data_IF_083453060133
#
_entry.id   IF_083453060133
#
_cell.length_a   1.000
_cell.length_b   1.000
_cell.length_c   1.000
_cell.angle_alpha   90.00
_cell.angle_beta   90.00
_cell.angle_gamma   90.00
#
_symmetry.space_group_name_H-M   'P 1'
#
loop_
_entity.id
_entity.type
_entity.pdbx_description
1 polymer ?
#
# COMPACT_ATOMS: atom_id res chain seq x y z
N UNK A 1 -1.42 -7.66 6.59
CA UNK A 1 -0.92 -7.72 4.82
C UNK A 1 -2.32 -6.96 4.61
N UNK A 2 -2.12 -6.16 3.91
CA UNK A 2 -2.76 -5.28 3.35
C UNK A 2 -1.99 -5.33 1.62
N UNK A 3 -2.64 -6.41 1.14
CA UNK A 3 -2.30 -7.08 -0.17
C UNK A 3 -3.38 -6.95 -0.92
N UNK A 4 -4.42 -6.64 -1.51
CA UNK A 4 -5.04 -7.14 -2.21
C UNK A 4 -4.83 -8.56 -3.40
N UNK A 5 -3.58 -8.82 -4.14
CA UNK A 5 -3.28 -9.63 -4.64
C UNK A 5 -2.78 -11.08 -4.11
N UNK A 6 -2.64 -10.35 -2.91
CA UNK A 6 -2.18 -12.13 -1.73
C UNK A 6 -3.62 -12.58 -1.48
N UNK A 7 -4.53 -11.81 -0.93
CA UNK A 7 -5.54 -12.41 -0.66
C UNK A 7 -6.70 -12.90 -2.16
N UNK A 8 -6.68 -12.46 -3.05
CA UNK A 8 -6.98 -12.84 -4.27
C UNK A 8 -6.46 -13.70 -4.74
N UNK A 9 -5.49 -14.43 -4.59
CA UNK A 9 -4.36 -15.78 -4.93
C UNK A 9 -4.76 -16.76 -3.82
N UNK A 10 -5.46 -16.21 -2.05
CA UNK A 10 -5.96 -17.48 -1.41
C UNK A 10 -7.29 -17.67 -1.68
N UNK A 11 -8.02 -17.19 -2.42
CA UNK A 11 -9.42 -17.37 -2.92
C UNK A 11 -9.34 -18.20 -4.61
N UNK A 12 -8.41 -18.22 -4.59
CA UNK A 12 -7.96 -19.40 -5.77
C UNK A 12 -7.29 -20.51 -5.80
N UNK A 13 -7.31 -20.73 -4.47
CA UNK A 13 -6.07 -22.07 -3.62
C UNK A 13 -4.36 -21.87 -3.96
N UNK A 14 -3.80 -20.85 -4.49
CA UNK A 14 -2.81 -20.76 -5.13
C UNK A 14 -1.68 -20.28 -4.25
N UNK A 15 -1.73 -20.13 -3.00
CA UNK A 15 -0.89 -19.68 -1.81
C UNK A 15 -0.28 -20.57 -1.26
N UNK A 16 1.17 -20.23 -0.26
CA UNK A 16 1.92 -20.77 0.54
C UNK A 16 1.23 -20.76 2.06
N UNK A 17 -0.31 -20.97 1.83
CA UNK A 17 -0.66 -20.61 3.55
C UNK A 17 -0.02 -21.55 4.57
N UNK A 18 0.60 -23.08 4.26
CA UNK A 18 1.66 -23.08 5.40
C UNK A 18 2.76 -22.76 5.79
N UNK A 19 3.48 -21.78 5.08
CA UNK A 19 4.86 -21.31 5.03
C UNK A 19 4.12 -20.38 5.90
N UNK A 20 2.93 -19.35 5.73
CA UNK A 20 2.76 -18.13 6.47
C UNK A 20 1.99 -18.38 7.73
N UNK A 21 1.79 -19.33 7.89
CA UNK A 21 1.39 -20.01 9.42
C UNK A 21 2.67 -20.34 10.33
N UNK A 22 3.38 -21.05 9.77
CA UNK A 22 4.70 -21.32 10.53
C UNK A 22 5.52 -20.25 10.77
N UNK A 23 5.47 -19.16 10.04
CA UNK A 23 6.17 -17.78 10.04
C UNK A 23 5.32 -17.24 11.29
N UNK A 24 4.05 -17.12 11.04
CA UNK A 24 3.50 -16.41 11.56
C UNK A 24 3.58 -17.25 13.66
N UNK A 25 3.30 -18.50 13.70
CA UNK A 25 3.56 -18.84 14.97
C UNK A 25 5.07 -19.16 15.35
N UNK A 26 5.62 -18.51 14.54
CA UNK A 26 7.16 -18.28 15.35
C UNK A 26 7.01 -16.69 15.82
N UNK A 27 6.31 -15.78 15.51
CA UNK A 27 6.47 -14.43 15.97
C UNK A 27 6.45 -14.16 17.20
N UNK A 28 7.28 -13.48 17.96
CA UNK A 28 7.31 -13.87 19.32
C UNK A 28 7.85 -12.10 19.78
N UNK A 29 6.82 -11.58 18.89
CA UNK A 29 6.52 -10.30 19.10
C UNK A 29 5.34 -9.32 19.20
N UNK A 30 4.74 -8.84 20.03
CA UNK A 30 3.07 -8.23 19.80
C UNK A 30 2.99 -7.02 18.53
N UNK A 31 2.32 -7.63 17.71
CA UNK A 31 1.90 -6.80 16.16
C UNK A 31 0.86 -7.04 16.54
N UNK A 32 0.07 -5.91 15.35
CA UNK A 32 -1.21 -5.86 14.58
C UNK A 32 -1.34 -6.31 13.30
N UNK A 33 -1.94 -7.34 13.08
CA UNK A 33 -1.59 -7.92 11.66
C UNK A 33 -3.25 -7.70 11.12
N UNK A 34 -3.29 -6.78 10.17
CA UNK A 34 -4.02 -6.24 9.14
C UNK A 34 -4.57 -7.08 8.52
N UNK A 35 -6.13 -7.64 7.56
CA UNK A 35 -6.18 -8.57 7.06
C UNK A 35 -7.70 -8.13 6.57
N UNK A 36 -7.82 -8.29 5.34
CA UNK A 36 -9.18 -7.80 4.51
C UNK A 36 -10.45 -9.01 4.92
N UNK A 37 -11.56 -8.61 5.62
CA UNK A 37 -12.73 -9.17 6.46
C UNK A 37 -12.65 -10.73 5.58
N UNK A 38 -12.40 -11.18 4.38
CA UNK A 38 -12.66 -12.07 4.08
C UNK A 38 -11.16 -13.23 4.35
N UNK A 39 -10.15 -12.39 4.52
CA UNK A 39 -9.00 -12.94 4.79
C UNK A 39 -8.73 -13.29 6.10
N UNK A 40 -9.86 -12.69 7.03
CA UNK A 40 -9.86 -12.78 8.71
C UNK A 40 -10.47 -14.25 9.13
N UNK A 41 -11.61 -14.20 7.80
CA UNK A 41 -12.50 -15.03 8.59
C UNK A 41 -11.59 -16.70 8.17
N UNK A 42 -10.66 -16.70 7.07
CA UNK A 42 -10.01 -17.98 7.45
C UNK A 42 -8.85 -18.15 8.47
N UNK A 43 -8.45 -16.90 8.39
CA UNK A 43 -6.71 -17.09 9.30
C UNK A 43 -7.39 -17.58 10.73
N UNK A 44 -8.28 -16.45 11.07
CA UNK A 44 -8.40 -16.49 12.55
C UNK A 44 -9.08 -17.68 12.90
N UNK A 45 -8.99 -18.94 12.24
CA UNK A 45 -9.04 -20.29 12.40
C UNK A 45 -8.24 -21.37 12.87
N UNK A 46 -7.17 -20.34 12.21
CA UNK A 46 -5.64 -20.84 12.12
C UNK A 46 -4.35 -20.37 12.92
N UNK A 47 -4.14 -19.10 12.87
CA UNK A 47 -3.64 -18.70 13.65
C UNK A 47 -4.01 -18.96 15.17
N UNK A 48 -3.49 -19.23 16.21
CA UNK A 48 -3.62 -18.60 17.30
C UNK A 48 -2.41 -18.54 18.29
N UNK A 49 -1.08 -17.69 17.64
CA UNK A 49 -0.19 -16.99 18.44
C UNK A 49 -0.89 -16.00 19.54
N UNK A 50 -0.65 -15.46 20.48
CA UNK A 50 -1.12 -14.45 21.14
C UNK A 50 -0.51 -13.22 20.92
N UNK A 51 0.58 -13.73 20.10
CA UNK A 51 1.47 -11.99 20.04
C UNK A 51 0.67 -11.51 18.53
N UNK A 52 0.11 -12.59 17.69
CA UNK A 52 -0.69 -11.80 16.82
C UNK A 52 -2.07 -11.48 16.89
N UNK A 53 -2.18 -9.80 16.67
CA UNK A 53 -3.53 -9.32 17.01
C UNK A 53 -4.02 -9.42 15.77
N UNK A 54 -5.22 -9.89 15.34
CA UNK A 54 -5.57 -9.90 13.81
C UNK A 54 -6.51 -8.43 14.19
N UNK A 55 -6.87 -7.92 12.69
CA UNK A 55 -7.27 -6.75 12.49
C UNK A 55 -7.91 -6.76 11.61
N UNK A 56 -9.63 -6.95 11.33
CA UNK A 56 -10.34 -7.15 10.07
C UNK A 56 -10.20 -5.50 9.41
N UNK A 57 -10.54 -5.71 7.85
CA UNK A 57 -10.00 -4.46 7.09
C UNK A 57 -11.09 -4.10 6.33
N UNK A 58 -12.05 -3.57 5.75
CA UNK A 58 -12.85 -3.51 5.01
C UNK A 58 -12.53 -2.35 3.74
N UNK A 59 -12.61 -3.16 2.74
CA UNK A 59 -11.89 -2.05 1.22
C UNK A 59 -13.14 -2.08 0.63
N UNK A 60 -13.81 -0.80 1.14
CA UNK A 60 -14.73 -0.19 0.33
C UNK A 60 -15.03 1.18 -0.14
N UNK A 61 -14.57 1.65 -1.10
CA UNK A 61 -14.23 2.97 -1.39
C UNK A 61 -15.40 3.87 -1.02
N UNK A 62 -15.29 5.22 -0.61
CA UNK A 62 -15.88 5.63 -0.30
C UNK A 62 -15.80 7.25 -0.55
N UNK A 63 -16.64 7.87 -1.75
CA UNK A 63 -16.03 9.34 -1.74
C UNK A 63 -17.59 10.24 -1.84
N UNK A 64 -17.25 11.48 -2.54
CA UNK A 64 -18.44 12.59 -1.90
C UNK A 64 -17.74 13.53 -0.72
N UNK A 65 -19.25 14.06 0.19
CA UNK A 65 -18.74 15.10 0.95
C UNK A 65 -18.22 14.71 2.10
N UNK A 66 -16.88 15.44 2.68
CA UNK A 66 -16.24 15.05 3.21
C UNK A 66 -16.44 14.57 5.38
N UNK A 67 -17.34 15.23 5.22
CA UNK A 67 -18.10 15.22 6.57
C UNK A 67 -18.90 13.33 6.32
N UNK A 68 -19.11 13.06 5.44
CA UNK A 68 -20.27 11.59 5.30
C UNK A 68 -18.97 10.80 4.66
N UNK A 69 -17.83 10.96 3.83
CA UNK A 69 -16.70 9.89 4.39
C UNK A 69 -16.03 9.76 5.30
N UNK A 70 -15.43 10.85 6.28
CA UNK A 70 -15.20 10.95 7.48
C UNK A 70 -16.06 9.71 8.58
N UNK A 71 -17.18 10.19 8.75
CA UNK A 71 -17.95 8.99 9.76
C UNK A 71 -17.86 7.76 8.93
N UNK A 72 -17.79 7.11 7.68
CA UNK A 72 -17.87 5.76 7.16
C UNK A 72 -16.11 5.43 7.44
N UNK A 73 -15.55 6.17 7.02
CA UNK A 73 -13.95 6.05 7.41
C UNK A 73 -13.62 5.69 9.05
N UNK A 74 -13.76 6.47 9.93
CA UNK A 74 -14.05 6.29 11.37
C UNK A 74 -14.40 4.95 11.94
N UNK A 75 -16.07 4.97 11.21
CA UNK A 75 -16.52 3.67 11.83
C UNK A 75 -15.80 2.02 10.87
N UNK A 76 -14.67 2.34 10.48
CA UNK A 76 -13.91 1.10 9.45
C UNK A 76 -15.17 0.49 8.42
N UNK A 77 -16.42 1.22 8.44
CA UNK A 77 -17.26 0.47 7.29
C UNK A 77 -17.21 1.08 5.57
N UNK A 78 -16.30 2.15 5.98
CA UNK A 78 -15.84 2.56 4.32
C UNK A 78 -14.73 3.26 4.27
N UNK A 79 -13.48 3.17 3.47
CA UNK A 79 -12.18 3.71 3.31
C UNK A 79 -11.66 4.77 1.86
N UNK A 80 -10.99 5.81 2.11
CA UNK A 80 -10.50 6.71 1.27
C UNK A 80 -10.14 5.51 0.02
N UNK A 81 -9.58 5.88 -1.04
CA UNK A 81 -9.09 5.43 -2.29
C UNK A 81 -7.58 4.77 -1.58
N UNK A 82 -7.50 3.91 -1.44
CA UNK A 82 -6.18 3.11 -1.10
C UNK A 82 -5.77 2.34 -2.34
N UNK A 83 -4.92 3.21 -3.37
CA UNK A 83 -4.47 2.53 -4.49
C UNK A 83 -3.33 1.96 -4.21
N UNK A 84 -2.38 1.41 -3.29
CA UNK A 84 -1.87 0.85 -2.72
C UNK A 84 -1.44 0.61 -1.39
N UNK A 85 -0.23 -0.17 -0.97
CA UNK A 85 0.08 -0.70 0.87
C UNK A 85 0.51 0.42 1.63
N UNK A 86 1.16 1.72 0.87
CA UNK A 86 1.43 2.54 1.98
C UNK A 86 0.07 3.54 2.04
N UNK A 87 -0.72 3.51 1.12
CA UNK A 87 -1.52 4.70 1.84
C UNK A 87 -2.70 3.55 2.92
N UNK A 88 -2.71 2.72 2.65
CA UNK A 88 -3.56 1.62 3.42
C UNK A 88 -3.12 1.38 4.94
N UNK A 89 -1.70 1.27 5.13
CA UNK A 89 -0.86 1.36 6.10
C UNK A 89 -1.58 2.40 6.92
N UNK A 90 -1.00 3.91 6.48
CA UNK A 90 -1.53 4.81 6.95
C UNK A 90 -2.86 5.03 7.13
N UNK A 91 -3.64 4.77 6.65
CA UNK A 91 -5.23 4.93 6.90
C UNK A 91 -5.45 3.89 8.09
N UNK A 92 -4.89 2.76 8.17
CA UNK A 92 -5.19 1.70 9.52
C UNK A 92 -4.41 1.92 10.41
N UNK A 93 -3.02 2.67 10.62
CA UNK A 93 -2.55 3.18 12.10
C UNK A 93 -3.00 4.27 12.36
N UNK A 94 -3.41 5.07 11.26
CA UNK A 94 -5.03 6.55 11.99
C UNK A 94 -5.65 5.54 12.75
N UNK A 95 -6.00 4.56 12.65
CA UNK A 95 -7.57 3.89 12.86
C UNK A 95 -7.30 3.15 13.98
N UNK A 96 -6.32 2.75 14.09
CA UNK A 96 -5.92 1.87 15.46
C UNK A 96 -5.49 2.72 16.51
N UNK A 97 -4.94 4.29 16.04
CA UNK A 97 -4.83 4.82 17.48
C UNK A 97 -3.58 5.43 17.24
N UNK A 98 -2.64 5.68 16.92
CA UNK A 98 -1.03 5.72 16.57
C UNK A 98 -1.47 7.39 16.66
N UNK A 99 -0.39 7.84 17.22
CA UNK A 99 -0.73 9.43 17.47
C UNK A 99 0.74 9.96 16.60
N UNK A 100 0.95 9.27 16.46
CA UNK A 100 2.59 9.99 15.18
C UNK A 100 3.35 8.46 14.44
N UNK A 101 3.03 8.81 13.01
CA UNK A 101 3.37 7.80 12.03
C UNK A 101 4.86 7.75 11.48
N UNK A 102 5.83 7.41 10.73
CA UNK A 102 6.69 7.58 10.49
C UNK A 102 6.91 7.10 9.24
N UNK A 103 7.26 7.67 8.08
CA UNK A 103 7.42 6.84 6.77
C UNK A 103 9.09 6.37 6.21
N UNK A 104 9.53 5.19 5.94
CA UNK A 104 10.59 5.07 5.83
C UNK A 104 10.62 4.14 4.26
N UNK A 105 11.39 4.49 3.48
CA UNK A 105 11.75 3.91 2.49
C UNK A 105 9.98 3.65 1.25
N UNK A 106 9.30 4.41 1.76
CA UNK A 106 7.95 4.71 0.38
C UNK A 106 8.22 6.25 0.16
N UNK A 107 7.61 5.98 -1.44
CA UNK A 107 8.47 7.46 -2.33
C UNK A 107 7.91 7.08 -4.14
N UNK A 108 7.67 8.19 -4.65
CA UNK A 108 7.71 7.83 -6.65
C UNK A 108 8.63 8.67 -6.54
N UNK A 109 9.70 9.00 -6.10
CA UNK A 109 10.60 9.14 -7.34
C UNK A 109 11.46 8.24 -8.09
N UNK A 110 11.13 6.94 -7.94
CA UNK A 110 11.14 6.24 -9.08
C UNK A 110 10.96 6.63 -10.70
N UNK A 111 9.94 8.17 -10.31
CA UNK A 111 8.93 8.14 -11.51
C UNK A 111 10.32 8.97 -12.35
N UNK A 112 11.27 9.46 -12.01
CA UNK A 112 12.31 9.93 -12.59
C UNK A 112 12.78 9.28 -13.85
N UNK A 113 12.70 7.69 -13.53
CA UNK A 113 13.02 6.55 -14.52
C UNK A 113 12.11 5.93 -15.79
N UNK A 114 10.87 7.14 -15.55
CA UNK A 114 9.84 6.40 -16.61
C UNK A 114 10.30 7.02 -18.15
N UNK A 115 10.45 6.17 -19.34
CA UNK A 115 10.56 6.42 -20.37
C UNK A 115 9.88 5.46 -21.37
N UNK A 116 9.74 5.86 -22.29
CA UNK A 116 8.99 5.11 -23.55
C UNK A 116 10.19 4.51 -24.34
N UNK A 117 10.10 3.10 -25.18
CA UNK A 117 11.18 2.34 -25.68
C UNK A 117 10.56 2.76 -27.13
N UNK A 118 11.62 2.20 -28.22
CA UNK A 118 11.41 2.52 -29.85
C UNK A 118 10.22 1.85 -30.03
N UNK A 119 9.67 0.49 -29.24
CA UNK A 119 7.65 -0.13 -29.68
C UNK A 119 6.84 0.67 -28.76
N UNK A 120 6.85 2.02 -28.68
CA UNK A 120 5.61 2.63 -27.76
C UNK A 120 5.02 2.15 -26.87
N UNK A 121 5.92 1.31 -25.85
CA UNK A 121 5.78 0.66 -24.71
C UNK A 121 6.47 1.47 -23.27
N UNK A 122 5.74 2.07 -22.38
CA UNK A 122 6.25 2.63 -21.47
C UNK A 122 7.17 1.55 -20.61
N UNK A 123 8.28 2.27 -20.40
CA UNK A 123 9.18 1.33 -19.57
C UNK A 123 9.87 2.10 -18.30
N UNK A 124 10.44 1.07 -17.61
CA UNK A 124 11.34 1.72 -15.89
C UNK A 124 12.35 1.59 -17.03
N UNK A 125 13.70 2.33 -16.79
CA UNK A 125 14.99 2.34 -16.69
C UNK A 125 15.60 1.95 -15.31
N UNK A 126 16.40 0.79 -15.07
CA UNK A 126 15.91 0.31 -13.84
C UNK A 126 18.48 1.02 -13.67
N UNK A 127 17.97 1.89 -12.44
CA UNK A 127 19.45 2.37 -12.62
C UNK A 127 19.61 1.74 -11.05
N UNK A 128 19.97 0.26 -11.19
CA UNK A 128 20.62 -0.71 -9.71
C UNK A 128 21.54 0.60 -9.82
N UNK A 129 22.33 0.74 -8.46
CA UNK A 129 23.17 1.63 -7.71
C UNK A 129 24.77 0.51 -7.61
N UNK A 130 24.16 -0.55 -7.86
CA UNK A 130 24.96 -1.73 -7.86
C UNK A 130 25.75 -2.36 -9.31
N UNK A 131 25.29 -2.31 -9.97
CA UNK A 131 25.63 -2.74 -11.76
C UNK A 131 26.43 -1.93 -12.58
N UNK A 132 27.80 -2.11 -12.56
CA UNK A 132 29.05 -2.36 -13.50
C UNK A 132 28.55 -2.13 -14.62
N UNK A 133 27.24 -2.32 -15.36
CA UNK A 133 27.28 -2.75 -16.73
C UNK A 133 26.59 -0.93 -17.31
N UNK A 134 27.08 -0.71 -17.95
CA UNK A 134 26.88 0.27 -19.02
C UNK A 134 25.05 0.46 -19.46
N UNK A 135 24.83 -0.57 -19.74
CA UNK A 135 23.77 -1.02 -20.71
C UNK A 135 22.62 -0.63 -19.22
N UNK A 136 21.63 0.36 -19.56
CA UNK A 136 20.48 0.70 -19.34
C UNK A 136 19.28 0.06 -19.85
N UNK A 137 19.21 -1.11 -18.83
CA UNK A 137 17.50 -2.37 -18.55
C UNK A 137 16.50 -1.02 -18.82
N UNK A 138 15.74 -1.51 -19.96
CA UNK A 138 14.22 -1.08 -19.97
C UNK A 138 13.14 -1.95 -19.91
N UNK A 139 12.57 -2.09 -18.56
CA UNK A 139 11.85 -3.09 -18.35
C UNK A 139 10.15 -2.77 -18.28
N UNK A 140 9.61 -3.22 -19.32
CA UNK A 140 8.29 -2.88 -19.58
C UNK A 140 7.17 -2.39 -18.54
N UNK A 141 6.01 -1.68 -18.57
CA UNK A 141 5.62 -1.55 -17.27
C UNK A 141 4.28 -2.43 -17.22
N UNK A 142 3.88 -3.76 -16.73
CA UNK A 142 2.76 -3.74 -16.55
C UNK A 142 1.56 -3.37 -15.72
N UNK A 143 0.43 -3.65 -15.85
CA UNK A 143 -0.79 -3.20 -15.15
C UNK A 143 -1.72 -4.51 -14.21
N UNK A 144 -1.18 -5.65 -14.88
CA UNK A 144 -1.91 -6.96 -14.11
C UNK A 144 -0.48 -8.41 -13.97
N UNK A 145 -1.05 -8.97 -13.38
CA UNK A 145 -0.72 -10.24 -12.91
C UNK A 145 -0.30 -11.02 -14.26
N UNK A 146 -1.28 -10.89 -15.40
CA UNK A 146 -1.56 -11.12 -16.83
C UNK A 146 -0.19 -10.87 -18.15
N UNK A 147 0.64 -10.23 -17.70
CA UNK A 147 1.56 -9.35 -17.84
C UNK A 147 1.31 -8.24 -19.11
N UNK A 148 -0.14 -7.57 -18.76
CA UNK A 148 -0.77 -6.72 -20.24
C UNK A 148 0.29 -5.58 -19.94
N UNK A 149 0.64 -4.89 -20.57
CA UNK A 149 1.67 -3.75 -20.38
C UNK A 149 0.12 -2.78 -20.80
N UNK A 150 0.98 -1.53 -19.84
CA UNK A 150 0.40 -0.08 -19.20
C UNK A 150 0.64 0.61 -20.63
N UNK A 151 -0.95 1.50 -21.09
CA UNK A 151 -0.35 2.70 -21.66
C UNK A 151 0.25 3.66 -20.60
N UNK A 152 0.88 4.07 -20.86
CA UNK A 152 1.60 5.33 -19.92
C UNK A 152 0.61 6.22 -19.08
N UNK A 153 -0.47 6.42 -19.93
CA UNK A 153 -1.55 7.56 -19.66
C UNK A 153 -2.15 6.69 -18.02
N UNK A 154 -2.39 5.55 -18.14
CA UNK A 154 -2.71 4.62 -16.97
C UNK A 154 -2.13 4.54 -16.04
N UNK A 155 -0.87 3.94 -16.29
CA UNK A 155 0.27 4.04 -15.28
C UNK A 155 0.45 5.45 -14.24
N UNK A 156 0.50 6.85 -15.22
CA UNK A 156 0.32 7.91 -14.51
C UNK A 156 -0.54 8.40 -13.69
N UNK A 157 -2.03 7.61 -14.29
CA UNK A 157 -3.56 7.74 -13.37
C UNK A 157 -3.25 7.28 -11.81
N UNK A 158 -2.31 6.09 -12.16
CA UNK A 158 -1.97 5.23 -10.51
C UNK A 158 -1.13 6.28 -9.44
N UNK A 159 -0.36 6.94 -10.51
CA UNK A 159 0.62 7.39 -9.97
C UNK A 159 -0.36 8.63 -8.77
N UNK A 160 -1.34 9.29 -10.17
CA UNK A 160 -1.88 10.20 -9.15
C UNK A 160 -2.98 10.38 -8.29
N UNK A 161 -3.49 9.09 -8.37
CA UNK A 161 -4.53 8.46 -7.63
C UNK A 161 -3.50 8.28 -6.20
N UNK A 162 -2.37 7.79 -6.39
CA UNK A 162 -1.21 7.79 -4.93
C UNK A 162 -0.88 8.84 -4.24
N UNK A 163 -0.62 9.91 -5.24
CA UNK A 163 -0.31 11.19 -4.85
C UNK A 163 -1.63 12.06 -3.83
N UNK A 164 -2.67 11.82 -4.50
CA UNK A 164 -4.28 12.17 -3.98
C UNK A 164 -4.58 11.51 -2.88
N UNK A 165 -4.47 10.31 -3.32
CA UNK A 165 -4.57 9.43 -1.30
C UNK A 165 -3.84 9.92 -0.25
N UNK A 166 -2.73 10.30 -0.49
CA UNK A 166 -1.71 10.79 0.63
C UNK A 166 -2.41 12.18 0.69
N UNK A 167 -2.97 13.03 0.36
CA UNK A 167 -3.79 14.44 0.70
C UNK A 167 -5.31 13.84 1.19
N UNK A 168 -5.63 13.07 1.24
CA UNK A 168 -6.81 12.39 1.59
C UNK A 168 -6.37 11.90 3.16
N UNK A 169 -5.32 11.27 2.92
CA UNK A 169 -4.72 10.01 4.74
C UNK A 169 -4.37 11.81 5.39
N UNK A 170 -3.56 12.89 4.84
CA UNK A 170 -3.08 14.06 5.27
C UNK A 170 -3.85 14.76 6.88
N UNK A 171 -5.59 15.21 5.50
CA UNK A 171 -6.69 15.95 6.18
C UNK A 171 -6.84 15.17 7.14
N UNK A 172 -7.16 13.34 6.83
CA UNK A 172 -7.77 12.51 7.70
C UNK A 172 -7.43 12.47 9.10
N UNK A 173 -5.56 12.55 8.98
CA UNK A 173 -4.61 12.17 9.98
C UNK A 173 -5.02 13.53 11.39
N UNK A 174 -4.55 14.91 10.11
CA UNK A 174 -4.61 16.66 11.05
C UNK A 174 -6.53 16.24 11.95
N UNK A 175 -7.94 15.86 11.13
CA UNK A 175 -8.53 15.37 11.83
C UNK A 175 -8.68 14.50 13.47
N UNK A 176 -7.65 13.86 13.74
CA UNK A 176 -7.52 12.89 14.45
C UNK A 176 -6.34 13.06 15.48
N UNK A 177 -5.89 14.48 15.01
CA UNK A 177 -4.25 15.08 15.81
C UNK A 177 -3.43 13.77 15.27
N UNK A 178 -3.24 13.30 14.33
CA UNK A 178 -2.07 12.50 13.91
C UNK A 178 -1.23 12.99 12.84
N UNK A 179 0.10 12.93 13.62
CA UNK A 179 1.25 13.41 12.74
C UNK A 179 1.90 12.65 12.24
N UNK A 180 2.05 12.33 10.51
CA UNK A 180 2.74 11.90 10.07
C UNK A 180 4.08 12.44 9.06
N UNK A 181 4.90 11.57 9.66
CA UNK A 181 6.48 12.12 9.10
C UNK A 181 7.06 11.62 7.92
N UNK A 182 7.54 11.83 6.81
CA UNK A 182 8.10 11.75 5.44
C UNK A 182 9.47 11.39 6.04
N UNK A 183 10.19 10.21 5.96
CA UNK A 183 11.60 10.89 6.52
C UNK A 183 12.58 10.58 5.42
N UNK A 184 12.27 10.25 4.71
CA UNK A 184 12.72 11.04 2.90
C UNK A 184 12.79 12.15 2.83
N UNK A 185 13.96 13.24 2.74
CA UNK A 185 13.54 14.25 2.04
C UNK A 185 13.88 14.70 0.69
N UNK A 186 14.45 13.90 -0.01
CA UNK A 186 14.29 14.12 -1.43
C UNK A 186 12.77 13.24 -2.02
N UNK A 187 11.86 12.28 -0.81
CA UNK A 187 10.61 12.00 -1.49
C UNK A 187 9.87 12.88 -2.68
N UNK A 188 9.35 12.20 -3.25
CA UNK A 188 7.91 12.74 -4.30
C UNK A 188 7.05 12.78 -3.64
N UNK A 189 6.68 12.24 -2.36
CA UNK A 189 5.33 12.57 -1.46
C UNK A 189 4.95 13.82 -0.94
N UNK A 190 4.14 14.56 -1.63
CA UNK A 190 4.42 16.25 -1.15
C UNK A 190 3.35 16.18 0.21
N UNK A 191 2.78 15.25 0.63
CA UNK A 191 1.06 15.49 1.57
C UNK A 191 2.34 16.10 2.93
N UNK A 192 3.31 15.21 3.41
CA UNK A 192 3.20 15.16 4.42
C UNK A 192 4.74 15.94 4.73
N UNK A 193 5.24 16.25 6.03
CA UNK A 193 6.31 16.94 6.52
C UNK A 193 7.46 15.89 6.52
N UNK A 194 8.46 16.79 6.07
CA UNK A 194 9.70 15.76 5.59
C UNK A 194 10.61 16.48 7.09
N UNK A 195 11.49 14.78 7.66
CA UNK A 195 12.62 15.23 8.71
C UNK A 195 13.73 14.73 8.40
#
# INVERSE_FOLDING_TARGET
IIDPAFWLNINKGETNFPQWKKIMDEVDWDMNLIVPKEGYKVLRKILSNPHVNMQPFVYTYVDGIWPVCRYFYEKNIGTPKLPNVLIAALYSAINLGYNKIQIYGADFSWTKSICVNEVNQPCMVDKHFYENSYEMKMTPIEINAEGKIAKLHEYLEEIVDSLKSCWVIKRYAEEYGVTIINKNKVSFIDAFDKE
#
